data_IF_223110962498
#
_entry.id   IF_223110962498
#
_cell.length_a   1.000
_cell.length_b   1.000
_cell.length_c   1.000
_cell.angle_alpha   90.00
_cell.angle_beta   90.00
_cell.angle_gamma   90.00
#
_symmetry.space_group_name_H-M   'P 1'
#
loop_
_entity.id
_entity.type
_entity.pdbx_description
1 polymer ?
#
# COMPACT_ATOMS: atom_id res chain seq x y z
N UNK A 1 46.08 25.06 3.73
CA UNK A 1 43.97 25.76 3.87
C UNK A 1 43.88 24.81 3.55
N UNK A 2 42.86 24.24 5.13
CA UNK A 2 42.38 23.25 5.57
C UNK A 2 40.95 23.11 5.55
N UNK A 3 40.28 21.88 4.56
CA UNK A 3 39.37 21.90 4.27
C UNK A 3 38.70 20.96 5.92
N UNK A 4 37.88 21.63 6.20
CA UNK A 4 37.05 21.01 7.98
C UNK A 4 35.98 20.53 7.03
N UNK A 5 35.96 18.80 6.69
CA UNK A 5 35.04 18.36 6.91
C UNK A 5 34.34 18.16 8.07
N UNK A 6 32.93 18.93 8.22
CA UNK A 6 31.49 18.48 8.96
C UNK A 6 30.89 17.22 8.84
N UNK A 7 31.13 16.39 9.39
CA UNK A 7 30.32 15.59 9.48
C UNK A 7 29.42 15.61 10.50
N UNK A 8 28.13 15.61 9.84
CA UNK A 8 26.71 15.90 10.30
C UNK A 8 26.28 14.41 10.33
N UNK A 9 26.79 13.47 11.72
CA UNK A 9 26.06 12.36 12.13
C UNK A 9 24.69 12.94 12.44
N UNK A 10 23.76 12.37 11.49
CA UNK A 10 22.13 12.05 12.31
C UNK A 10 22.06 11.55 13.11
N UNK A 11 21.76 11.82 14.52
CA UNK A 11 21.32 11.62 15.36
C UNK A 11 19.83 10.51 15.23
N UNK A 12 20.31 9.14 15.39
CA UNK A 12 19.49 8.48 15.14
C UNK A 12 19.06 8.18 16.83
N UNK A 13 18.32 9.25 17.34
CA UNK A 13 18.13 8.95 18.98
C UNK A 13 17.27 7.35 19.17
N UNK A 14 17.64 6.92 19.90
CA UNK A 14 17.70 6.05 20.79
C UNK A 14 15.82 5.62 20.80
N UNK A 15 14.90 4.67 20.30
CA UNK A 15 13.22 4.98 20.93
C UNK A 15 13.56 5.23 22.59
N UNK A 16 12.87 5.83 22.92
CA UNK A 16 12.89 5.76 24.68
C UNK A 16 12.16 3.84 24.76
N UNK A 17 13.23 3.20 25.24
CA UNK A 17 13.10 1.86 26.14
C UNK A 17 12.30 2.75 27.46
N UNK A 18 11.18 2.29 27.76
CA UNK A 18 10.28 2.81 29.01
C UNK A 18 8.69 2.82 29.29
N UNK A 19 8.46 2.26 29.65
CA UNK A 19 7.03 1.68 29.83
C UNK A 19 5.94 2.82 30.09
N UNK A 20 6.20 3.92 29.14
CA UNK A 20 5.00 5.30 29.22
C UNK A 20 4.86 5.31 28.19
N UNK A 21 3.37 5.46 27.43
CA UNK A 21 3.15 6.39 26.29
C UNK A 21 3.41 7.52 25.37
N UNK A 22 4.48 7.38 24.77
CA UNK A 22 5.25 8.37 24.20
C UNK A 22 5.27 8.05 22.31
N UNK A 23 4.39 8.73 22.13
CA UNK A 23 4.20 8.11 20.69
C UNK A 23 5.52 7.95 19.76
N UNK A 24 6.33 7.32 18.79
CA UNK A 24 7.36 6.97 18.08
C UNK A 24 7.31 8.26 17.06
N UNK A 25 8.09 8.79 17.22
CA UNK A 25 8.68 9.90 16.62
C UNK A 25 9.46 10.01 15.12
N UNK A 26 9.22 10.11 14.44
CA UNK A 26 9.50 9.97 12.97
C UNK A 26 9.29 11.36 11.72
N UNK A 27 9.88 10.99 10.56
CA UNK A 27 9.22 11.99 9.54
C UNK A 27 7.70 11.86 9.15
N UNK A 28 7.89 10.19 8.98
CA UNK A 28 6.04 9.37 8.98
C UNK A 28 5.00 10.18 9.71
N UNK A 29 5.22 9.80 11.04
CA UNK A 29 4.38 9.89 11.97
C UNK A 29 4.30 11.20 12.19
N UNK A 30 5.08 12.15 12.28
CA UNK A 30 4.87 13.51 11.94
C UNK A 30 4.23 14.05 10.69
N UNK A 31 4.18 14.12 9.70
CA UNK A 31 4.13 14.07 8.08
C UNK A 31 2.32 13.95 8.17
N UNK A 32 1.65 12.64 8.61
CA UNK A 32 0.71 12.14 8.87
C UNK A 32 -0.32 12.66 9.79
N UNK A 33 0.07 12.72 11.11
CA UNK A 33 -0.07 13.19 12.88
C UNK A 33 -0.70 11.93 13.52
N UNK A 34 0.11 10.48 13.39
CA UNK A 34 -0.28 9.33 13.33
C UNK A 34 1.02 8.70 14.65
N UNK A 35 0.62 7.71 15.59
CA UNK A 35 1.11 7.66 16.65
C UNK A 35 2.03 6.02 15.93
N UNK A 36 1.74 5.35 14.93
CA UNK A 36 2.75 4.53 14.86
C UNK A 36 2.83 4.70 12.92
N UNK A 37 4.27 4.62 12.55
CA UNK A 37 3.98 4.51 10.86
C UNK A 37 3.87 3.54 10.32
N UNK A 38 3.03 3.18 10.39
CA UNK A 38 2.02 1.54 9.60
C UNK A 38 1.01 2.10 9.11
N UNK A 39 0.93 2.18 7.76
CA UNK A 39 -0.27 2.53 6.58
C UNK A 39 -0.78 1.26 6.27
N UNK A 40 -2.18 0.96 5.82
CA UNK A 40 -2.82 0.25 5.13
C UNK A 40 -3.18 0.85 3.91
N UNK A 41 -2.75 -0.09 2.95
CA UNK A 41 -2.77 0.02 1.13
C UNK A 41 -4.19 0.29 0.90
N UNK A 42 -4.44 1.62 -0.24
CA UNK A 42 -5.31 1.45 -0.57
C UNK A 42 -5.86 0.81 -1.79
N UNK A 43 -6.36 -0.41 -1.40
CA UNK A 43 -6.69 -1.41 -2.07
C UNK A 43 -8.06 -2.13 -2.44
N UNK A 44 -8.32 -2.14 -4.32
CA UNK A 44 -9.74 -2.22 -5.10
C UNK A 44 -10.10 -3.38 -4.25
N UNK A 45 -11.75 -2.95 -4.06
CA UNK A 45 -12.72 -4.37 -3.58
C UNK A 45 -12.40 -4.51 -2.12
N UNK A 46 -11.34 -3.76 -1.11
CA UNK A 46 -11.03 -4.45 -0.02
C UNK A 46 -11.20 -3.09 0.89
N UNK A 47 -10.56 -1.76 0.83
CA UNK A 47 -10.54 -1.04 1.18
C UNK A 47 -11.23 0.26 1.21
N UNK A 48 -12.36 0.04 1.83
CA UNK A 48 -13.24 0.96 2.42
C UNK A 48 -13.24 1.71 3.66
N UNK A 49 -14.27 2.84 3.96
CA UNK A 49 -14.43 3.40 5.12
C UNK A 49 -13.95 2.76 6.61
N UNK A 50 -14.53 1.58 6.30
CA UNK A 50 -14.73 0.91 7.72
C UNK A 50 -13.26 0.01 8.09
N UNK A 51 -12.43 0.03 7.27
CA UNK A 51 -11.58 -0.52 7.21
C UNK A 51 -10.64 0.39 7.89
N UNK A 52 -10.07 1.46 6.49
CA UNK A 52 -9.59 3.20 6.92
C UNK A 52 -9.72 3.28 8.55
N UNK A 53 -11.17 3.86 8.77
CA UNK A 53 -11.65 4.24 9.88
C UNK A 53 -10.90 3.09 11.14
N UNK A 54 -11.04 1.96 11.01
CA UNK A 54 -10.38 0.82 12.06
C UNK A 54 -9.02 0.98 12.17
N UNK A 55 -8.26 0.93 11.39
CA UNK A 55 -6.76 1.67 10.87
C UNK A 55 -6.24 2.69 11.76
N UNK A 56 -7.21 3.90 11.04
CA UNK A 56 -6.49 5.07 11.79
C UNK A 56 -6.72 5.36 13.92
N UNK A 57 -7.64 5.08 13.44
CA UNK A 57 -8.70 4.61 15.00
C UNK A 57 -7.94 3.72 15.98
N UNK A 58 -6.49 2.96 15.76
CA UNK A 58 -5.84 2.26 15.76
C UNK A 58 -4.20 3.08 16.60
N UNK A 59 -4.44 3.77 15.82
CA UNK A 59 -3.03 4.67 15.53
C UNK A 59 -2.08 4.82 13.94
N UNK A 60 -2.30 3.84 13.42
CA UNK A 60 -1.95 4.20 12.07
C UNK A 60 -2.37 5.09 11.19
N UNK A 61 -2.51 4.78 9.63
CA UNK A 61 -3.12 5.72 8.55
C UNK A 61 -3.99 4.69 8.12
N UNK A 62 -5.48 4.92 7.84
CA UNK A 62 -6.25 3.98 7.34
C UNK A 62 -6.24 5.22 5.60
N UNK A 63 -6.06 4.06 4.94
CA UNK A 63 -6.37 4.40 3.08
C UNK A 63 -7.69 4.30 2.40
N UNK A 64 -8.61 4.52 1.91
CA UNK A 64 -9.73 4.66 0.99
C UNK A 64 -9.77 4.21 -0.34
N UNK A 65 -9.49 2.85 -0.97
CA UNK A 65 -8.73 3.15 -1.82
C UNK A 65 -10.26 3.21 -3.29
N UNK A 66 -9.99 4.06 -3.67
CA UNK A 66 -10.74 5.08 -4.34
C UNK A 66 -10.57 4.18 -6.01
N UNK A 67 -9.82 3.34 -6.15
CA UNK A 67 -9.76 2.58 -7.78
C UNK A 67 -11.18 1.57 -7.94
N UNK A 68 -11.93 1.10 -7.23
CA UNK A 68 -12.79 0.13 -7.52
C UNK A 68 -13.94 1.23 -6.90
N UNK A 69 -13.98 2.36 -7.09
CA UNK A 69 -15.12 3.51 -6.94
C UNK A 69 -15.82 3.95 -7.36
N UNK A 70 -17.19 4.09 -8.05
CA UNK A 70 -17.75 5.39 -8.78
C UNK A 70 -17.87 6.90 -7.97
N UNK A 71 -17.78 7.68 -8.23
CA UNK A 71 -17.53 9.02 -7.82
C UNK A 71 -18.44 9.40 -6.54
N UNK A 72 -19.85 8.89 -6.91
CA UNK A 72 -20.61 9.02 -5.62
C UNK A 72 -20.28 7.94 -4.44
N UNK A 73 -19.93 6.87 -4.79
CA UNK A 73 -19.61 5.92 -3.83
C UNK A 73 -18.49 6.43 -2.54
N UNK A 74 -17.02 6.92 -3.62
CA UNK A 74 -15.69 7.59 -3.24
C UNK A 74 -16.65 8.67 -2.11
N UNK A 75 -17.45 9.79 -2.53
CA UNK A 75 -17.99 10.33 -1.64
C UNK A 75 -18.66 10.25 -0.27
N UNK A 76 -19.14 8.94 -0.04
CA UNK A 76 -20.26 8.35 0.65
C UNK A 76 -19.30 7.63 1.83
N UNK A 77 -17.67 6.88 1.04
CA UNK A 77 -17.03 6.61 1.85
C UNK A 77 -16.11 7.26 2.76
N UNK A 78 -16.11 8.76 1.89
CA UNK A 78 -15.24 10.00 2.76
C UNK A 78 -16.20 10.09 3.83
N UNK A 79 -17.32 10.51 3.66
CA UNK A 79 -18.56 10.86 4.47
C UNK A 79 -18.60 10.16 5.82
N UNK A 80 -18.72 8.96 5.74
CA UNK A 80 -18.77 7.67 6.43
C UNK A 80 -17.44 7.77 7.23
N UNK A 81 -16.13 7.52 6.73
CA UNK A 81 -14.85 7.73 7.20
C UNK A 81 -14.88 8.89 8.02
N UNK A 82 -15.50 10.01 7.73
CA UNK A 82 -15.09 11.23 8.82
C UNK A 82 -16.31 11.00 9.97
N UNK A 83 -17.16 10.36 9.91
CA UNK A 83 -17.90 9.66 10.67
C UNK A 83 -17.36 9.36 11.77
N UNK A 84 -17.25 8.21 11.36
CA UNK A 84 -16.28 7.26 12.18
C UNK A 84 -15.12 7.27 12.71
N UNK A 85 -13.89 8.12 12.51
CA UNK A 85 -13.22 8.37 13.10
C UNK A 85 -12.77 10.09 12.89
N UNK A 86 -11.56 10.60 14.35
CA UNK A 86 -11.28 11.82 14.15
C UNK A 86 -10.03 11.76 13.78
N UNK A 87 -9.63 10.44 13.68
CA UNK A 87 -7.95 10.70 13.26
C UNK A 87 -7.86 10.96 12.01
N UNK A 88 -6.46 11.10 11.66
CA UNK A 88 -6.07 11.18 10.39
C UNK A 88 -6.18 9.92 8.80
N UNK A 89 -6.81 10.03 7.90
CA UNK A 89 -7.01 9.14 7.31
C UNK A 89 -6.49 9.98 6.22
N UNK A 90 -6.37 8.78 5.12
CA UNK A 90 -6.25 9.17 3.54
C UNK A 90 -7.06 8.56 2.39
N UNK A 91 -7.17 8.68 1.07
CA UNK A 91 -7.53 8.49 -0.14
C UNK A 91 -6.46 8.18 -1.00
N UNK A 92 -6.51 6.74 -1.64
CA UNK A 92 -5.27 6.16 -2.31
C UNK A 92 -6.62 6.55 -3.90
N UNK A 93 -5.68 7.05 -5.01
CA UNK A 93 -6.28 7.18 -6.42
C UNK A 93 -5.19 6.79 -7.23
N UNK A 94 -5.46 5.64 -7.81
CA UNK A 94 -4.49 5.07 -9.09
C UNK A 94 -5.06 6.23 -10.28
N UNK A 95 -3.85 6.97 -11.08
CA UNK A 95 -3.98 7.78 -11.60
C UNK A 95 -4.30 7.28 -13.56
N UNK A 96 -4.71 6.03 -13.54
CA UNK A 96 -4.49 5.32 -14.84
C UNK A 96 -6.32 5.46 -14.90
N UNK A 97 -7.32 5.31 -13.90
CA UNK A 97 -8.91 5.14 -13.47
C UNK A 97 -9.56 6.05 -14.05
N UNK A 98 -10.62 5.72 -15.08
CA UNK A 98 -11.57 6.36 -15.42
C UNK A 98 -12.27 7.02 -14.37
N UNK A 99 -13.20 8.06 -14.73
CA UNK A 99 -13.06 9.70 -14.05
C UNK A 99 -12.05 10.04 -13.08
N UNK A 100 -10.92 9.87 -13.39
CA UNK A 100 -9.82 10.45 -12.44
C UNK A 100 -10.62 12.07 -11.81
N UNK A 101 -10.78 13.12 -12.93
CA UNK A 101 -11.26 14.56 -12.57
C UNK A 101 -12.24 14.45 -11.31
N UNK A 102 -13.15 13.95 -11.57
CA UNK A 102 -14.40 13.49 -10.27
C UNK A 102 -13.93 13.29 -9.47
N UNK A 103 -13.40 12.36 -9.23
CA UNK A 103 -12.11 11.68 -7.74
C UNK A 103 -11.56 13.00 -7.31
N UNK A 104 -11.12 13.43 -8.03
CA UNK A 104 -9.97 14.37 -7.84
C UNK A 104 -10.48 15.58 -7.07
N UNK A 105 -12.27 15.98 -7.76
CA UNK A 105 -13.09 17.35 -7.48
C UNK A 105 -13.37 16.64 -6.12
N UNK A 106 -13.73 15.28 -5.97
CA UNK A 106 -14.22 14.92 -4.64
C UNK A 106 -13.11 15.15 -3.72
N UNK A 107 -12.00 14.70 -3.69
CA UNK A 107 -11.52 14.42 -2.50
C UNK A 107 -10.97 15.91 -2.54
N UNK A 108 -10.95 16.82 -3.13
CA UNK A 108 -10.75 18.57 -2.60
C UNK A 108 -12.22 18.71 -1.96
N UNK A 109 -13.21 18.88 -2.97
CA UNK A 109 -14.72 19.46 -2.22
C UNK A 109 -14.68 18.73 -0.40
N UNK A 110 -14.78 17.18 -0.52
CA UNK A 110 -14.80 16.50 1.29
C UNK A 110 -13.34 17.06 1.67
N UNK A 111 -12.89 17.80 1.57
CA UNK A 111 -11.45 18.23 1.98
C UNK A 111 -10.75 17.29 3.23
N UNK A 112 -10.12 16.06 1.97
CA UNK A 112 -9.34 15.06 2.46
C UNK A 112 -7.98 15.36 2.71
N UNK A 113 -6.77 15.61 3.68
CA UNK A 113 -6.08 15.93 4.04
C UNK A 113 -4.95 15.00 3.51
N UNK A 114 -4.99 14.14 3.17
CA UNK A 114 -3.83 12.86 2.79
C UNK A 114 -4.19 11.89 1.45
N UNK A 115 -3.38 12.18 0.38
CA UNK A 115 -4.02 11.85 -0.53
C UNK A 115 -2.71 10.81 -1.10
N UNK A 116 -2.77 9.84 -1.66
CA UNK A 116 -1.81 8.17 -2.28
C UNK A 116 -1.85 8.43 -3.36
N UNK A 117 -1.02 8.59 -4.54
CA UNK A 117 -1.60 8.59 -5.41
C UNK A 117 -0.47 7.00 -5.92
N UNK A 118 -1.05 6.34 -7.29
CA UNK A 118 -0.40 5.16 -7.90
C UNK A 118 -0.28 5.09 -9.35
N UNK A 119 0.17 4.42 -10.23
CA UNK A 119 0.40 4.42 -11.37
C UNK A 119 0.29 5.83 -11.68
N UNK A 120 0.80 5.94 -12.92
CA UNK A 120 0.72 7.16 -13.83
C UNK A 120 1.80 8.18 -13.63
N UNK A 121 1.68 9.41 -13.93
CA UNK A 121 2.70 10.82 -13.83
C UNK A 121 2.12 11.17 -12.49
N UNK A 122 3.12 11.54 -11.48
CA UNK A 122 2.79 12.27 -10.06
C UNK A 122 2.86 14.22 -10.29
N UNK A 123 3.57 14.68 -11.89
CA UNK A 123 3.16 15.72 -11.74
C UNK A 123 2.06 16.74 -12.30
N UNK A 124 1.19 15.69 -12.77
CA UNK A 124 -0.29 16.14 -13.20
C UNK A 124 -1.16 16.61 -11.84
N UNK A 125 -1.15 16.00 -11.19
CA UNK A 125 -2.03 16.50 -10.01
C UNK A 125 -1.47 16.66 -8.17
N UNK A 126 0.40 16.86 -8.44
CA UNK A 126 0.61 16.69 -7.32
C UNK A 126 0.29 18.85 -6.81
N UNK A 127 0.55 19.46 -7.53
CA UNK A 127 0.74 20.72 -7.59
C UNK A 127 -0.67 21.49 -7.53
N UNK A 128 -1.86 20.64 -7.84
CA UNK A 128 -3.33 20.58 -7.77
C UNK A 128 -3.58 20.48 -5.95
N UNK A 129 -2.90 19.19 -5.82
CA UNK A 129 -3.46 18.99 -4.31
C UNK A 129 -2.64 20.12 -3.34
N UNK A 130 -1.54 19.82 -3.65
CA UNK A 130 -0.54 21.44 -3.03
C UNK A 130 -1.36 22.69 -2.63
N UNK A 131 -1.82 22.97 -4.05
CA UNK A 131 -2.63 24.02 -3.27
C UNK A 131 -3.82 24.09 -2.36
N UNK A 132 -4.58 23.34 -2.47
CA UNK A 132 -5.29 23.07 -1.70
C UNK A 132 -4.78 22.10 -0.10
N UNK A 133 -3.82 22.42 0.10
CA UNK A 133 -2.58 21.80 1.59
C UNK A 133 -3.09 20.09 1.66
N UNK A 134 -2.95 19.59 0.74
CA UNK A 134 -3.16 18.08 0.71
C UNK A 134 -1.76 17.53 0.57
N UNK A 135 -1.72 16.44 1.82
CA UNK A 135 -0.33 15.88 2.12
C UNK A 135 -0.67 14.84 0.68
N UNK A 136 0.57 14.75 -0.15
CA UNK A 136 0.56 14.12 -1.46
C UNK A 136 1.47 13.03 -1.01
N UNK A 137 1.36 11.73 -1.57
CA UNK A 137 2.48 10.37 -1.21
C UNK A 137 2.03 9.54 -2.71
N UNK A 138 3.40 9.55 -3.35
CA UNK A 138 3.16 8.44 -4.36
C UNK A 138 4.10 7.19 -4.43
N UNK A 139 3.05 6.34 -5.04
CA UNK A 139 4.11 4.91 -4.97
C UNK A 139 4.68 4.52 -6.46
N UNK A 140 5.97 3.53 -6.03
CA UNK A 140 6.89 4.71 -6.75
C UNK A 140 7.60 2.53 -7.38
N UNK A 141 8.14 2.24 -8.02
CA UNK A 141 8.61 0.86 -8.49
C UNK A 141 10.10 0.87 -8.85
N UNK A 142 10.60 1.71 -8.73
CA UNK A 142 12.13 2.60 -8.98
C UNK A 142 12.67 3.22 -8.23
N UNK A 143 14.17 3.75 -8.35
CA UNK A 143 14.63 4.76 -8.22
C UNK A 143 14.72 5.98 -9.27
N UNK A 144 14.05 5.73 -10.21
CA UNK A 144 13.93 6.30 -11.54
C UNK A 144 12.48 7.18 -11.01
N UNK A 145 11.52 6.59 -11.34
CA UNK A 145 10.40 7.25 -10.58
C UNK A 145 10.37 7.73 -9.12
N UNK A 146 11.30 7.48 -7.81
CA UNK A 146 11.43 8.39 -6.89
C UNK A 146 11.70 9.74 -6.97
N UNK A 147 12.64 9.70 -8.13
CA UNK A 147 13.01 11.11 -8.17
C UNK A 147 12.20 11.92 -8.89
N UNK A 148 11.46 11.09 -10.02
CA UNK A 148 10.49 11.73 -10.71
C UNK A 148 9.20 12.60 -9.59
N UNK A 149 8.59 11.68 -8.82
CA UNK A 149 7.79 11.78 -7.64
C UNK A 149 7.84 12.94 -6.46
N UNK A 150 9.59 12.95 -6.37
CA UNK A 150 10.12 13.93 -5.49
C UNK A 150 10.14 15.73 -6.34
N UNK A 151 10.39 15.21 -7.51
CA UNK A 151 10.92 16.39 -8.77
C UNK A 151 9.34 16.24 -8.52
N UNK A 152 8.26 16.34 -8.76
CA UNK A 152 6.88 16.78 -8.47
C UNK A 152 6.47 17.01 -7.39
N UNK A 153 7.44 17.16 -6.26
CA UNK A 153 6.45 17.84 -4.92
C UNK A 153 6.07 16.95 -4.09
N UNK A 154 5.91 15.63 -4.48
CA UNK A 154 5.37 14.61 -3.27
C UNK A 154 6.26 15.22 -2.16
N UNK A 155 5.34 14.71 -1.19
CA UNK A 155 5.52 14.93 0.63
C UNK A 155 6.19 13.84 0.91
N UNK A 156 5.80 12.71 0.82
CA UNK A 156 6.71 11.22 0.88
C UNK A 156 6.39 10.18 -0.33
N UNK A 157 7.18 9.01 -0.98
CA UNK A 157 7.05 8.24 -1.89
C UNK A 157 6.56 6.46 -0.73
N UNK A 158 5.92 5.90 -1.43
CA UNK A 158 5.79 4.77 -1.17
C UNK A 158 6.42 3.62 -1.92
N UNK A 159 7.37 3.03 -1.75
CA UNK A 159 8.67 1.96 -2.16
C UNK A 159 8.05 0.59 -2.38
N UNK A 160 7.27 0.46 -3.13
CA UNK A 160 6.63 -0.95 -3.77
C UNK A 160 7.34 -2.27 -4.31
N UNK A 161 8.24 -3.30 -3.96
CA UNK A 161 8.36 -3.99 -4.09
C UNK A 161 7.90 -5.33 -5.00
N UNK A 162 8.47 -5.76 -5.39
CA UNK A 162 7.68 -7.15 -6.67
C UNK A 162 6.45 -7.94 -5.96
N UNK A 163 6.97 -7.88 -4.60
CA UNK A 163 6.35 -9.21 -3.86
C UNK A 163 4.92 -8.68 -3.44
N UNK A 164 4.71 -6.89 -3.63
CA UNK A 164 3.23 -6.62 -3.91
C UNK A 164 2.13 -7.86 -4.63
N UNK A 165 0.67 -7.75 -3.93
CA UNK A 165 -0.84 -7.98 -4.75
C UNK A 165 -0.98 -7.23 -5.91
N UNK A 166 -1.66 -7.00 -6.63
CA UNK A 166 -1.91 -6.73 -7.38
C UNK A 166 -1.09 -6.23 -8.59
N UNK A 167 -1.05 -4.75 -9.15
CA UNK A 167 -1.01 -4.76 -10.14
C UNK A 167 0.91 -4.26 -9.82
N UNK A 168 1.81 -4.49 -10.26
CA UNK A 168 3.16 -4.46 -10.04
C UNK A 168 4.18 -3.63 -10.91
N UNK A 169 5.26 -3.18 -10.92
CA UNK A 169 6.23 -2.64 -11.75
C UNK A 169 7.13 -3.44 -12.51
N UNK A 170 7.20 -3.37 -13.32
CA UNK A 170 7.93 -3.88 -14.41
C UNK A 170 8.63 -4.36 -14.18
N UNK A 171 9.91 -3.77 -13.52
CA UNK A 171 11.18 -4.57 -12.93
C UNK A 171 11.54 -5.51 -12.50
N UNK A 172 10.29 -5.91 -11.60
CA UNK A 172 10.51 -7.07 -10.61
C UNK A 172 11.39 -6.99 -9.78
N UNK A 173 11.89 -5.73 -8.80
CA UNK A 173 12.73 -4.93 -8.21
C UNK A 173 12.09 -5.61 -6.74
N UNK A 174 12.65 -6.81 -6.19
CA UNK A 174 12.17 -7.22 -4.15
C UNK A 174 12.51 -5.58 -3.62
N UNK A 175 11.43 -6.15 -2.67
CA UNK A 175 11.68 -5.00 -1.34
C UNK A 175 12.91 -4.76 -0.79
N UNK A 176 13.93 -5.90 -0.84
CA UNK A 176 15.08 -6.11 -0.29
C UNK A 176 15.96 -4.97 -1.25
N UNK A 177 16.31 -5.09 -2.51
CA UNK A 177 16.77 -4.47 -3.51
C UNK A 177 16.17 -3.10 -3.37
N UNK A 178 14.50 -2.30 -3.30
CA UNK A 178 14.40 -1.20 -3.85
C UNK A 178 14.38 -0.40 -2.84
N UNK A 179 13.63 -0.63 -1.59
CA UNK A 179 13.82 0.16 -0.32
C UNK A 179 15.15 0.74 -0.62
N UNK A 180 16.41 0.06 -0.27
CA UNK A 180 17.46 0.69 0.17
C UNK A 180 18.00 1.27 -1.33
N UNK A 181 17.42 1.39 -2.50
CA UNK A 181 17.93 2.05 -3.56
C UNK A 181 17.16 3.33 -3.85
N UNK A 182 16.29 3.47 -3.32
CA UNK A 182 14.77 4.41 -3.34
C UNK A 182 15.55 5.02 -2.28
N UNK A 183 15.85 4.72 -1.10
CA UNK A 183 16.15 5.93 0.52
C UNK A 183 17.07 6.74 -0.18
N UNK A 184 18.66 6.21 -0.81
CA UNK A 184 19.73 6.63 -1.40
C UNK A 184 19.42 7.68 -2.20
N UNK A 185 18.53 7.35 -3.03
CA UNK A 185 18.04 8.96 -4.71
C UNK A 185 17.06 9.86 -4.12
N UNK A 186 16.37 9.75 -2.94
CA UNK A 186 15.56 11.04 -2.49
C UNK A 186 16.05 11.39 -1.13
N UNK A 187 15.60 12.65 -0.68
CA UNK A 187 15.67 13.48 0.56
C UNK A 187 14.42 13.27 1.57
N UNK A 188 13.29 12.82 0.64
CA UNK A 188 12.11 13.04 1.64
C UNK A 188 11.64 11.35 1.78
N UNK A 189 10.40 11.32 2.88
CA UNK A 189 10.64 10.06 3.73
C UNK A 189 10.11 9.19 2.62
N UNK A 190 10.55 7.78 2.88
CA UNK A 190 10.03 6.59 2.22
C UNK A 190 9.41 5.32 3.14
N UNK A 191 8.14 5.17 2.94
CA UNK A 191 7.43 4.59 3.34
C UNK A 191 8.24 2.61 2.43
N UNK A 192 8.33 1.99 3.22
CA UNK A 192 8.33 0.38 2.62
C UNK A 192 7.07 -0.27 2.04
N UNK A 193 6.89 -0.96 0.70
CA UNK A 193 5.57 -1.94 0.70
C UNK A 193 6.13 -3.17 -0.37
N UNK A 194 5.44 -3.57 0.10
CA UNK A 194 5.43 -5.38 -0.58
C UNK A 194 6.07 -6.42 0.45
N UNK A 195 5.48 -7.35 0.44
CA UNK A 195 6.06 -8.07 1.48
C UNK A 195 6.45 -8.44 2.69
N UNK A 196 5.72 -7.19 3.37
CA UNK A 196 5.69 -6.81 4.60
C UNK A 196 4.27 -7.34 4.80
N UNK A 197 4.04 -7.88 6.33
CA UNK A 197 3.10 -8.16 7.26
C UNK A 197 2.98 -8.40 8.73
N UNK A 198 4.36 -8.10 9.51
CA UNK A 198 4.89 -8.58 10.92
C UNK A 198 5.68 -7.62 10.95
N UNK A 199 5.72 -6.81 12.37
CA UNK A 199 6.44 -6.44 13.09
C UNK A 199 8.01 -6.60 12.65
N UNK A 200 8.75 -7.70 12.75
CA UNK A 200 10.10 -7.97 12.38
C UNK A 200 10.10 -7.40 10.93
N UNK A 201 9.16 -7.51 9.95
CA UNK A 201 9.58 -7.35 8.59
C UNK A 201 9.68 -5.35 8.29
N UNK A 202 8.40 -4.87 9.32
CA UNK A 202 8.98 -3.17 9.60
C UNK A 202 9.97 -3.10 9.95
N UNK A 203 10.50 -3.69 10.89
CA UNK A 203 11.77 -3.69 11.70
C UNK A 203 12.58 -3.62 10.55
N UNK A 204 13.19 -4.44 9.74
CA UNK A 204 13.77 -4.92 8.52
C UNK A 204 13.95 -3.56 7.55
N UNK A 205 12.53 -3.72 7.18
CA UNK A 205 12.24 -2.40 6.17
C UNK A 205 12.61 -0.87 6.88
N UNK A 206 12.64 -0.81 7.78
CA UNK A 206 13.59 0.45 8.71
C UNK A 206 14.57 0.90 8.72
N UNK A 207 15.54 -0.67 8.83
CA UNK A 207 17.18 -1.01 8.67
C UNK A 207 17.43 -0.86 7.43
N UNK A 208 16.54 -1.08 6.59
CA UNK A 208 16.85 -0.42 5.05
C UNK A 208 16.67 1.30 5.00
N UNK A 209 16.17 1.79 5.68
CA UNK A 209 16.02 3.16 5.56
C UNK A 209 14.70 3.58 5.17
N UNK A 210 13.64 3.03 5.07
CA UNK A 210 12.52 3.27 5.07
C UNK A 210 12.03 3.84 6.89
N UNK A 211 10.46 4.83 6.85
CA UNK A 211 10.30 5.79 7.72
C UNK A 211 9.12 5.41 8.08
N UNK A 212 8.74 4.38 7.32
CA UNK A 212 7.23 3.27 7.36
C UNK A 212 7.05 2.35 6.88
N UNK A 213 5.91 1.91 6.92
CA UNK A 213 5.61 0.52 6.48
C UNK A 213 4.28 0.77 5.85
N UNK A 214 3.97 -0.14 4.62
CA UNK A 214 2.90 -0.03 4.12
C UNK A 214 2.39 -1.04 3.58
N UNK A 215 1.44 -1.88 4.17
CA UNK A 215 0.27 -3.27 4.20
C UNK A 215 -0.81 -3.26 3.45
N UNK A 216 -0.65 -4.02 2.57
CA UNK A 216 -1.65 -4.72 1.98
C UNK A 216 -2.66 -5.93 2.12
N UNK A 217 -1.66 -7.06 1.75
CA UNK A 217 -2.36 -8.57 2.32
C UNK A 217 -2.59 -8.53 3.54
N UNK A 218 -1.95 -8.00 4.26
CA UNK A 218 -2.26 -8.25 6.09
C UNK A 218 -3.10 -7.68 6.44
N UNK A 219 -4.18 -6.44 5.83
CA UNK A 219 -5.13 -5.86 5.84
C UNK A 219 -5.99 -6.35 5.23
N UNK A 220 -5.83 -6.75 4.13
CA UNK A 220 -7.11 -8.18 3.27
C UNK A 220 -7.62 -8.62 4.01
N UNK A 221 -6.54 -10.01 4.97
CA UNK A 221 -7.31 -10.64 6.06
C UNK A 221 -7.77 -9.74 7.36
N UNK A 222 -8.79 -8.82 7.10
CA UNK A 222 -8.89 -8.41 8.45
C UNK A 222 -10.53 -8.28 8.28
N UNK A 223 -11.11 -8.21 9.46
CA UNK A 223 -12.63 -8.52 9.88
C UNK A 223 -13.09 -7.14 9.27
N UNK A 224 -12.95 -5.77 8.88
CA UNK A 224 -13.12 -4.86 8.17
C UNK A 224 -13.13 -4.73 7.02
N UNK A 225 -12.39 -5.25 6.44
CA UNK A 225 -11.89 -5.29 4.65
C UNK A 225 -13.46 -5.22 4.07
N UNK A 226 -13.61 -4.78 3.08
CA UNK A 226 -14.65 -4.65 2.33
C UNK A 226 -14.96 -6.16 1.41
N UNK A 227 -13.68 -7.07 1.41
CA UNK A 227 -13.55 -8.33 0.51
C UNK A 227 -14.24 -9.30 0.99
N UNK A 228 -15.19 -10.42 0.36
CA UNK A 228 -15.57 -11.33 0.41
C UNK A 228 -14.76 -12.24 1.29
N UNK A 229 -15.61 -12.63 1.96
CA UNK A 229 -14.70 -13.61 2.80
C UNK A 229 -13.90 -15.09 2.62
N UNK A 230 -15.22 -15.60 1.32
CA UNK A 230 -14.05 -16.99 0.65
C UNK A 230 -12.84 -16.25 -0.30
N UNK A 231 -12.58 -15.17 -0.42
CA UNK A 231 -11.46 -14.42 -0.76
C UNK A 231 -10.42 -14.38 0.49
N UNK A 232 -10.97 -13.69 1.36
CA UNK A 232 -9.76 -13.77 2.86
C UNK A 232 -9.66 -15.02 3.39
N UNK A 233 -10.56 -15.73 3.43
CA UNK A 233 -10.20 -17.55 3.24
C UNK A 233 -9.16 -18.12 2.45
N UNK A 234 -9.07 -17.94 1.25
CA UNK A 234 -8.03 -17.99 0.28
C UNK A 234 -6.41 -17.48 0.88
N UNK A 235 -7.08 -16.06 0.96
CA UNK A 235 -5.53 -15.33 1.42
C UNK A 235 -4.78 -16.14 2.28
N UNK A 236 -5.77 -16.45 3.82
CA UNK A 236 -4.90 -17.23 4.81
C UNK A 236 -4.65 -18.78 4.32
N UNK A 237 -5.09 -19.26 3.64
CA UNK A 237 -4.54 -20.72 2.90
C UNK A 237 -3.72 -20.85 2.02
N UNK A 238 -3.22 -19.68 1.15
CA UNK A 238 -2.25 -19.42 0.36
C UNK A 238 -0.77 -19.98 1.20
N UNK A 239 -0.47 -20.85 0.37
CA UNK A 239 1.34 -21.37 1.00
C UNK A 239 2.35 -20.57 0.24
N UNK A 240 3.20 -20.90 0.60
CA UNK A 240 4.31 -20.50 -0.54
C UNK A 240 4.30 -20.91 -1.70
N UNK A 241 4.59 -20.34 -2.96
CA UNK A 241 4.61 -20.30 -4.18
C UNK A 241 3.09 -20.19 -4.61
N UNK A 242 2.18 -20.05 -4.09
CA UNK A 242 0.56 -19.67 -4.54
C UNK A 242 0.35 -18.34 -5.32
N UNK A 243 1.61 -17.74 -5.50
CA UNK A 243 0.94 -16.50 -6.22
C UNK A 243 1.69 -16.03 -6.99
N UNK A 244 1.64 -15.74 -8.62
CA UNK A 244 2.18 -15.49 -9.61
C UNK A 244 2.27 -14.26 -10.32
N UNK A 245 3.31 -13.57 -10.66
CA UNK A 245 2.90 -12.41 -11.50
C UNK A 245 2.87 -12.84 -12.99
N UNK A 246 1.71 -12.70 -13.33
CA UNK A 246 1.09 -12.74 -14.57
C UNK A 246 0.85 -11.76 -15.25
N UNK A 247 0.18 -11.62 -16.88
CA UNK A 247 0.22 -10.39 -17.42
C UNK A 247 1.05 -9.76 -18.13
N UNK A 248 2.23 -9.90 -17.89
CA UNK A 248 3.26 -8.86 -18.01
C UNK A 248 3.62 -8.15 -19.23
N UNK A 249 2.53 -8.88 -20.27
CA UNK A 249 2.05 -8.24 -21.84
C UNK A 249 1.70 -6.99 -21.57
N UNK A 250 0.44 -6.61 -20.55
CA UNK A 250 -0.25 -5.80 -20.06
C UNK A 250 0.31 -5.25 -19.52
N UNK A 251 -0.31 -5.15 -18.01
CA UNK A 251 0.30 -4.58 -16.42
C UNK A 251 0.61 -5.66 -15.41
N UNK A 252 2.01 -5.95 -15.36
CA UNK A 252 2.13 -6.98 -14.29
C UNK A 252 1.07 -6.98 -13.45
N UNK A 253 0.65 -7.96 -13.18
CA UNK A 253 -0.73 -8.21 -12.05
C UNK A 253 -0.27 -9.76 -10.89
N UNK A 254 -0.12 -9.74 -9.64
CA UNK A 254 0.20 -10.61 -9.10
C UNK A 254 -0.82 -10.90 -8.33
N UNK A 255 -1.19 -12.49 -8.47
CA UNK A 255 -2.65 -13.24 -8.44
C UNK A 255 -2.11 -14.60 -7.81
N UNK A 256 -3.20 -15.18 -6.91
CA UNK A 256 -3.31 -16.27 -6.17
C UNK A 256 -3.76 -17.54 -7.73
N UNK A 257 -3.13 -18.83 -7.27
CA UNK A 257 -3.87 -19.83 -8.70
C UNK A 257 -4.77 -20.14 -8.18
N UNK A 258 -5.58 -19.77 -9.39
CA UNK A 258 -7.21 -20.31 -9.61
C UNK A 258 -7.18 -20.68 -10.86
N UNK A 259 -8.66 -21.13 -11.47
CA UNK A 259 -9.16 -21.55 -13.05
C UNK A 259 -8.75 -20.37 -13.75
N UNK A 260 -8.64 -19.40 -13.25
CA UNK A 260 -8.50 -18.03 -14.24
C UNK A 260 -7.16 -18.04 -14.35
N UNK A 261 -6.63 -17.73 -13.69
CA UNK A 261 -4.90 -18.03 -13.82
C UNK A 261 -4.20 -18.81 -14.61
N UNK A 262 -5.23 -20.06 -14.60
CA UNK A 262 -4.61 -21.13 -15.51
C UNK A 262 -4.63 -21.25 -16.91
N UNK A 263 -5.71 -19.94 -17.24
CA UNK A 263 -6.24 -20.04 -18.48
C UNK A 263 -5.05 -18.49 -19.08
N UNK A 264 -5.04 -17.83 -18.37
CA UNK A 264 -3.98 -16.88 -18.67
C UNK A 264 -2.56 -17.16 -19.03
N UNK A 265 -2.62 -18.41 -18.15
CA UNK A 265 -0.95 -18.86 -18.09
C UNK A 265 -0.68 -19.64 -19.16
N UNK A 266 -1.95 -20.91 -19.64
CA UNK A 266 -1.91 -20.88 -20.97
C UNK A 266 -2.18 -20.27 -22.02
N UNK A 267 -2.77 -18.56 -22.28
CA UNK A 267 -2.67 -17.91 -22.94
C UNK A 267 -1.15 -17.47 -23.41
N UNK A 268 -0.20 -16.89 -22.62
CA UNK A 268 0.57 -16.55 -22.47
C UNK A 268 1.71 -17.61 -23.01
N UNK A 269 1.58 -19.33 -22.27
CA UNK A 269 2.65 -20.15 -23.18
C UNK A 269 2.34 -20.30 -24.05
N UNK A 270 1.20 -20.26 -24.85
CA UNK A 270 0.88 -20.04 -26.37
C UNK A 270 1.46 -18.50 -27.18
N UNK A 271 1.77 -18.07 -26.65
CA UNK A 271 2.55 -17.03 -26.98
C UNK A 271 1.06 -15.65 -27.09
N UNK A 272 0.01 -15.95 -26.72
CA UNK A 272 -1.13 -15.21 -26.92
C UNK A 272 -0.64 -13.41 -26.89
N UNK A 273 -1.70 -12.70 -28.04
CA UNK A 273 -1.61 -11.32 -28.36
C UNK A 273 -1.55 -10.43 -27.07
N UNK A 274 -1.59 -8.96 -27.10
CA UNK A 274 -2.19 -8.74 -26.12
C UNK A 274 -3.78 -8.36 -26.34
N UNK A 275 -4.26 -8.49 -27.59
CA UNK A 275 -6.05 -7.90 -27.53
C UNK A 275 -6.74 -9.56 -26.85
N UNK A 276 -5.67 -10.24 -27.35
CA UNK A 276 -6.40 -11.92 -26.79
C UNK A 276 -6.39 -11.99 -25.07
N UNK A 277 -5.24 -11.00 -24.54
CA UNK A 277 -5.09 -11.28 -23.15
C UNK A 277 -6.14 -10.28 -22.84
N UNK A 278 -6.46 -8.96 -23.06
CA UNK A 278 -7.51 -8.38 -22.60
C UNK A 278 -8.73 -8.52 -22.89
N UNK A 279 -8.86 -9.47 -23.66
CA UNK A 279 -10.48 -9.95 -24.18
C UNK A 279 -10.85 -10.93 -23.17
N UNK A 280 -9.58 -12.34 -22.41
CA UNK A 280 -9.57 -12.68 -21.66
C UNK A 280 -9.81 -12.50 -20.05
N UNK A 281 -9.44 -11.56 -19.62
CA UNK A 281 -9.04 -10.58 -18.73
C UNK A 281 -10.45 -9.99 -18.47
N UNK A 282 -10.84 -9.70 -19.81
CA UNK A 282 -12.36 -9.04 -19.54
C UNK A 282 -12.50 -7.29 -18.90
N UNK A 283 -13.64 -7.81 -18.12
CA UNK A 283 -13.99 -6.32 -16.93
C UNK A 283 -14.38 -7.20 -15.66
N UNK A 284 -14.19 -6.68 -14.80
CA UNK A 284 -14.88 -6.29 -13.87
C UNK A 284 -14.07 -8.03 -13.07
N UNK A 285 -13.40 -8.62 -13.12
CA UNK A 285 -12.43 -9.72 -12.96
C UNK A 285 -12.10 -9.84 -11.69
N UNK A 286 -11.32 -8.79 -10.99
CA UNK A 286 -11.16 -8.54 -9.56
C UNK A 286 -12.39 -8.15 -8.73
N UNK A 287 -13.63 -7.54 -8.98
CA UNK A 287 -15.10 -7.34 -8.65
C UNK A 287 -15.25 -9.03 -8.50
N UNK A 288 -15.22 -9.80 -9.59
CA UNK A 288 -15.71 -10.84 -9.05
C UNK A 288 -15.32 -12.14 -8.11
N UNK A 289 -13.71 -11.79 -8.14
CA UNK A 289 -13.06 -12.94 -7.29
C UNK A 289 -13.22 -12.03 -6.21
N UNK A 290 -12.57 -11.27 -5.52
CA UNK A 290 -12.32 -10.26 -4.30
C UNK A 290 -13.55 -9.92 -3.75
N UNK A 291 -14.49 -9.66 -4.16
CA UNK A 291 -15.43 -8.32 -3.87
C UNK A 291 -16.87 -9.78 -3.84
N UNK A 292 -17.39 -10.59 -4.69
CA UNK A 292 -18.25 -11.28 -4.98
C UNK A 292 -17.84 -12.38 -4.55
N UNK A 293 -16.53 -12.99 -4.51
CA UNK A 293 -16.24 -14.08 -3.45
C UNK A 293 -16.13 -15.47 -4.84
N UNK A 294 -16.25 -15.32 -5.66
CA UNK A 294 -16.00 -16.38 -7.56
C UNK A 294 -14.70 -16.90 -7.26
N UNK A 295 -14.05 -17.70 -6.61
CA UNK A 295 -12.66 -17.57 -6.11
C UNK A 295 -11.84 -18.55 -7.95
N UNK A 296 -12.98 -19.31 -8.58
CA UNK A 296 -12.87 -20.21 -9.42
C UNK A 296 -12.00 -18.84 -11.02
N UNK A 297 -13.25 -18.11 -11.71
CA UNK A 297 -13.30 -17.22 -12.24
C UNK A 297 -13.15 -15.92 -11.78
N UNK A 298 -12.14 -15.28 -10.94
CA UNK A 298 -12.34 -14.12 -10.16
C UNK A 298 -10.73 -14.36 -10.40
N UNK A 299 -10.58 -12.47 -10.82
CA UNK A 299 -9.31 -12.16 -10.68
C UNK A 299 -8.48 -12.09 -8.76
N UNK A 300 -7.72 -12.78 -8.29
CA UNK A 300 -7.52 -12.65 -7.46
C UNK A 300 -6.20 -12.46 -6.67
N UNK A 301 -6.35 -10.82 -6.58
CA UNK A 301 -4.73 -10.15 -5.99
C UNK A 301 -4.34 -9.84 -4.70
N UNK A 302 -3.29 -10.41 -4.67
CA UNK A 302 -2.39 -10.93 -3.05
C UNK A 302 -0.99 -10.84 -3.45
N UNK A 303 -0.48 -10.83 -2.32
CA UNK A 303 1.24 -10.29 -2.42
C UNK A 303 1.40 -11.81 -1.56
N UNK A 304 3.07 -11.87 -1.92
CA UNK A 304 3.55 -13.31 -1.53
C UNK A 304 3.56 -13.80 0.16
N UNK A 305 3.08 -12.34 0.62
CA UNK A 305 3.47 -12.23 2.35
C UNK A 305 2.43 -13.14 2.48
N UNK A 306 0.79 -13.35 2.09
CA UNK A 306 -0.25 -14.27 2.25
C UNK A 306 0.32 -15.75 2.61
N UNK A 307 1.40 -16.08 2.59
CA UNK A 307 1.96 -17.19 2.55
C UNK A 307 2.36 -17.13 4.14
N UNK A 308 2.35 -16.28 4.96
CA UNK A 308 2.90 -15.98 6.65
C UNK A 308 1.40 -15.76 7.34
N UNK A 309 0.47 -15.36 6.65
CA UNK A 309 -0.77 -15.15 6.98
C UNK A 309 -1.79 -16.22 7.72
N UNK A 310 -2.29 -16.46 8.95
CA UNK A 310 -2.72 -17.13 9.03
C UNK A 310 -4.57 -17.59 10.14
N UNK A 311 -4.99 -15.85 9.99
CA UNK A 311 -5.64 -15.68 10.52
C UNK A 311 -6.31 -14.32 10.16
N UNK A 312 -7.91 -14.13 10.57
CA UNK A 312 -8.50 -12.98 10.12
C UNK A 312 -8.85 -12.04 11.12
N UNK A 313 -8.18 -10.80 11.52
CA UNK A 313 -8.57 -10.45 12.93
C UNK A 313 -9.14 -9.06 12.67
N UNK A 314 -9.47 -8.24 13.52
CA UNK A 314 -9.80 -6.77 13.72
C UNK A 314 -8.66 -6.06 13.59
N UNK A 315 -8.76 -5.04 12.68
CA UNK A 315 -7.68 -3.90 11.78
C UNK A 315 -7.29 -3.68 13.01
N UNK A 316 -7.73 -3.18 14.25
CA UNK A 316 -6.85 -2.71 15.34
C UNK A 316 -5.92 -3.08 15.91
N UNK A 317 -6.25 -4.61 16.32
CA UNK A 317 -5.69 -5.77 16.36
C UNK A 317 -4.32 -6.15 16.00
N UNK A 318 -4.58 -5.93 14.58
CA UNK A 318 -3.64 -6.06 13.36
C UNK A 318 -2.03 -5.14 13.77
N UNK A 319 -2.71 -3.47 13.66
CA UNK A 319 -1.79 -2.29 14.11
C UNK A 319 -1.37 -2.87 15.35
N UNK A 320 -1.87 -3.35 16.28
CA UNK A 320 -1.38 -3.53 17.59
C UNK A 320 -0.10 -4.96 17.64
N UNK A 321 -0.44 -5.78 17.14
CA UNK A 321 0.32 -7.03 17.05
C UNK A 321 1.77 -6.24 15.95
N UNK A 322 1.65 -5.71 14.82
CA UNK A 322 2.60 -5.46 14.62
C UNK A 322 3.29 -4.47 15.26
N UNK A 323 3.10 -3.30 15.63
CA UNK A 323 3.82 -2.39 16.76
C UNK A 323 4.57 -3.06 17.70
N UNK A 324 4.09 -4.34 18.61
CA UNK A 324 4.09 -4.73 19.47
C UNK A 324 5.60 -5.86 18.96
N UNK A 325 5.12 -6.52 18.03
CA UNK A 325 6.83 -7.19 17.26
C UNK A 325 7.63 -6.38 16.95
N UNK A 326 7.16 -5.47 16.20
CA UNK A 326 8.28 -4.66 16.50
C UNK A 326 9.24 -3.67 16.96
N UNK A 327 8.78 -3.65 18.55
CA UNK A 327 9.35 -2.56 19.66
C UNK A 327 10.32 -4.48 20.13
N UNK A 328 9.58 -5.03 20.22
CA UNK A 328 10.14 -6.78 20.90
C UNK A 328 11.28 -7.17 19.75
N UNK A 329 11.19 -6.89 18.85
CA UNK A 329 12.55 -6.83 17.72
C UNK A 329 13.42 -5.64 17.78
N UNK A 330 13.29 -4.99 18.46
CA UNK A 330 14.01 -3.69 18.27
C UNK A 330 15.04 -4.36 20.06
N UNK A 331 14.45 -4.93 20.87
CA UNK A 331 14.95 -4.74 21.96
C UNK A 331 15.23 -6.06 22.09
N UNK A 332 15.02 -7.52 21.36
CA UNK A 332 15.83 -8.53 21.43
C UNK A 332 16.06 -9.26 19.49
N UNK A 333 16.72 -8.58 19.18
CA UNK A 333 16.99 -8.83 17.65
C UNK A 333 16.85 -9.89 17.30
N UNK A 334 17.64 -10.94 17.91
CA UNK A 334 18.02 -11.97 17.77
C UNK A 334 17.96 -13.02 18.95
#
# INVERSE_FOLDING_TARGET
>A
MSHQNSNDSSNLSSPPVGGGQGAFQNRITQLFNIDYPIIQAGMVWASGWKLASAVSNAGGLGLIGAGSMYPDMLREHIQKCKSATNKPFGVNIPLLYPDLDKHIQIVIDEEVKIVFTSAGNPKTWTSLFKRYGITVVHVVSSSKFAMKAQDAGCHALVAEGFEAGGHNGREETTTMVLVPAVTKSVSIPVIAAGGIATGRQMLAAMIMGAEGVQMGSRFVASEEASSHINFKLAVINAAEGDTFLSLKKLTPVRLIRNKFFQQIQEAEQRGASEAELKELLGRARAKKGMHEGNLDEGELEIGQVSALLQDILPAGKIVENVWQEFIEGLTNPL
#
